data_IF_007158304215
#
_entry.id   IF_007158304215
#
_cell.length_a   1.000
_cell.length_b   1.000
_cell.length_c   1.000
_cell.angle_alpha   90.00
_cell.angle_beta   90.00
_cell.angle_gamma   90.00
#
_symmetry.space_group_name_H-M   'P 1'
#
loop_
_entity.id
_entity.type
_entity.pdbx_description
1 polymer ?
#
# COMPACT_ATOMS: atom_id res chain seq x y z
N UNK A 1 -5.73 -13.63 -12.07
CA UNK A 1 -6.67 -12.33 -12.17
C UNK A 1 -5.32 -10.48 -11.86
N UNK A 2 -4.86 -10.28 -13.21
CA UNK A 2 -3.52 -9.58 -12.97
C UNK A 2 -4.12 -7.81 -12.47
N UNK A 3 -3.35 -8.00 -11.57
CA UNK A 3 -3.30 -6.40 -10.98
C UNK A 3 -2.73 -5.79 -12.18
N UNK A 4 -1.87 -5.84 -12.86
CA UNK A 4 -0.61 -5.17 -13.70
C UNK A 4 -1.56 -4.54 -15.00
N UNK A 5 -2.93 -5.11 -15.33
CA UNK A 5 -3.66 -4.32 -16.67
C UNK A 5 -4.01 -3.04 -16.26
N UNK A 6 -4.18 -2.49 -15.04
CA UNK A 6 -4.41 -0.94 -13.85
C UNK A 6 -3.80 -0.05 -14.28
N UNK A 7 -2.15 -0.37 -14.18
CA UNK A 7 -1.38 0.45 -13.89
C UNK A 7 -0.70 1.51 -14.95
N UNK A 8 -1.21 1.69 -15.85
CA UNK A 8 -1.15 2.74 -16.60
C UNK A 8 -0.43 4.20 -16.36
N UNK A 9 0.61 4.81 -16.90
CA UNK A 9 0.61 6.37 -16.22
C UNK A 9 -0.61 6.51 -16.49
N UNK A 10 -1.67 6.71 -16.81
CA UNK A 10 -2.59 7.50 -16.61
C UNK A 10 -3.46 7.11 -15.85
N UNK A 11 -3.86 5.80 -15.78
CA UNK A 11 -4.11 5.57 -14.40
C UNK A 11 -3.42 5.93 -13.35
N UNK A 12 -2.44 6.20 -13.22
CA UNK A 12 -1.91 6.27 -11.46
C UNK A 12 -1.95 8.05 -11.55
N UNK A 13 -1.82 9.23 -12.59
CA UNK A 13 -1.89 10.53 -12.34
C UNK A 13 -3.41 10.84 -11.86
N UNK A 14 -4.66 9.84 -12.62
CA UNK A 14 -5.65 10.18 -12.11
C UNK A 14 -5.93 9.51 -10.40
N UNK A 15 -5.27 8.39 -10.10
CA UNK A 15 -5.17 7.93 -8.71
C UNK A 15 -4.66 9.15 -7.75
N UNK A 16 -2.51 9.83 -8.20
CA UNK A 16 -2.86 11.15 -7.40
C UNK A 16 -3.84 11.96 -7.18
N UNK A 17 -4.78 12.83 -8.26
CA UNK A 17 -5.22 13.70 -8.63
C UNK A 17 -6.44 13.66 -7.05
N UNK A 18 -6.93 12.29 -6.87
CA UNK A 18 -8.07 11.82 -5.84
C UNK A 18 -7.42 11.78 -4.71
N UNK A 19 -6.38 11.36 -4.68
CA UNK A 19 -5.32 11.69 -3.57
C UNK A 19 -5.12 13.25 -2.96
N UNK A 20 -4.97 13.66 -3.61
CA UNK A 20 -4.46 15.00 -3.73
C UNK A 20 -5.84 15.95 -2.84
N UNK A 21 -6.96 16.08 -3.91
CA UNK A 21 -8.31 16.26 -3.48
C UNK A 21 -9.18 15.71 -2.04
N UNK A 22 -8.37 14.94 -1.66
CA UNK A 22 -8.82 14.16 -0.24
C UNK A 22 -10.08 13.26 -0.17
N UNK A 23 -10.58 12.75 -1.23
CA UNK A 23 -11.33 11.96 -1.89
C UNK A 23 -10.90 10.50 -1.61
N UNK A 24 -9.64 10.34 -1.48
CA UNK A 24 -9.14 9.05 -1.13
C UNK A 24 -8.37 8.93 -0.32
N UNK A 25 -8.15 8.31 0.89
CA UNK A 25 -7.16 8.47 1.62
C UNK A 25 -6.67 6.65 2.03
N UNK A 26 -5.20 6.42 1.08
CA UNK A 26 -5.15 5.12 1.05
C UNK A 26 -4.23 5.46 2.38
N UNK A 27 -3.91 5.85 3.28
CA UNK A 27 -2.79 5.49 4.88
C UNK A 27 -4.15 4.89 5.53
N UNK A 28 -5.28 4.87 5.46
CA UNK A 28 -6.55 4.25 6.03
C UNK A 28 -6.33 2.42 5.91
N UNK A 29 -5.90 2.18 5.07
CA UNK A 29 -5.71 0.63 4.64
C UNK A 29 -4.52 -0.19 5.63
N UNK A 30 -3.90 1.07 5.66
CA UNK A 30 -2.41 0.71 6.66
C UNK A 30 -2.48 0.30 7.77
N UNK A 31 -2.33 -1.06 8.37
CA UNK A 31 -2.86 -1.80 9.45
C UNK A 31 -1.16 -1.80 10.36
N UNK A 32 -0.17 -1.99 9.69
CA UNK A 32 1.12 -2.11 10.08
C UNK A 32 2.16 -1.48 9.30
N UNK A 33 3.24 -0.89 9.84
CA UNK A 33 4.00 -0.46 9.87
C UNK A 33 6.16 -1.06 10.21
N UNK A 34 6.54 -0.99 9.46
CA UNK A 34 7.83 -1.39 9.98
C UNK A 34 9.08 -1.08 9.46
N UNK A 35 10.41 -0.88 10.08
CA UNK A 35 11.39 0.10 9.58
C UNK A 35 12.24 -1.11 8.79
N UNK A 36 12.64 -0.33 7.51
CA UNK A 36 13.69 -1.15 6.29
C UNK A 36 14.04 -2.40 7.22
N UNK A 37 14.89 -2.27 8.42
CA UNK A 37 15.54 -2.99 9.46
C UNK A 37 14.89 -4.49 9.75
N UNK A 38 13.34 -4.51 9.95
CA UNK A 38 13.12 -5.48 10.39
C UNK A 38 11.72 -5.91 9.01
N UNK A 39 12.34 -6.14 8.10
CA UNK A 39 11.28 -6.47 6.71
C UNK A 39 11.23 -8.03 6.94
N UNK A 40 12.12 -9.37 7.26
CA UNK A 40 11.57 -10.14 7.99
C UNK A 40 10.86 -10.64 8.37
N UNK A 41 10.65 -9.56 9.33
CA UNK A 41 9.11 -9.82 10.47
C UNK A 41 8.08 -9.20 9.74
N UNK A 42 8.15 -8.08 8.63
CA UNK A 42 7.10 -7.58 8.30
C UNK A 42 6.51 -8.79 7.07
N UNK A 43 7.42 -9.52 6.68
CA UNK A 43 7.21 -10.49 5.75
C UNK A 43 6.09 -11.69 5.94
N UNK A 44 6.80 -11.92 8.05
CA UNK A 44 5.92 -12.67 8.27
C UNK A 44 4.59 -12.31 8.83
N UNK A 45 4.68 -11.15 9.12
CA UNK A 45 2.92 -10.52 9.48
C UNK A 45 2.26 -10.18 8.09
N UNK A 46 2.73 -10.23 7.06
CA UNK A 46 2.48 -10.23 5.63
C UNK A 46 1.41 -11.53 5.15
N UNK A 47 2.20 -12.72 5.95
CA UNK A 47 1.49 -13.99 6.00
C UNK A 47 -0.06 -14.52 6.75
N UNK A 48 -0.26 -13.48 7.98
CA UNK A 48 -1.47 -13.89 8.96
C UNK A 48 -2.48 -13.09 8.50
N UNK A 49 -3.41 -14.14 9.09
CA UNK A 49 -5.06 -13.39 8.53
C UNK A 49 -5.24 -11.59 8.49
N UNK A 50 -4.78 -11.19 10.00
CA UNK A 50 -4.55 -9.89 9.75
C UNK A 50 -4.01 -8.88 9.51
N UNK A 51 -4.17 -8.84 7.84
CA UNK A 51 -3.32 -7.95 7.39
C UNK A 51 -4.22 -7.35 6.07
N UNK A 52 -4.17 -6.12 6.29
CA UNK A 52 -4.91 -5.30 4.76
C UNK A 52 -3.61 -4.38 4.32
N UNK A 53 -2.91 -3.75 4.91
CA UNK A 53 -1.46 -3.11 4.38
C UNK A 53 0.00 -3.28 4.86
N UNK A 54 0.66 -3.52 4.66
CA UNK A 54 2.39 -3.51 5.29
C UNK A 54 2.65 -2.44 4.71
N UNK A 55 3.06 -1.88 5.49
CA UNK A 55 4.44 -0.53 5.04
C UNK A 55 5.79 -0.61 5.29
N UNK A 56 6.69 -0.67 4.46
CA UNK A 56 8.29 -0.39 4.79
C UNK A 56 8.52 1.19 5.10
N UNK A 57 9.23 1.69 6.02
CA UNK A 57 9.49 2.77 5.59
C UNK A 57 11.09 2.77 6.52
N UNK A 58 11.88 4.00 6.06
CA UNK A 58 13.28 3.80 6.59
C UNK A 58 13.99 4.04 8.00
#
# INVERSE_FOLDING_TARGET
MDASFGTTSLAMQKAIRLMERGLVNPEAIITHRFALADIHEAIQVMSQKERNKVMINQ
#
